data_IF_946965683852
#
_entry.id   IF_946965683852
#
_cell.length_a   1.000
_cell.length_b   1.000
_cell.length_c   1.000
_cell.angle_alpha   90.00
_cell.angle_beta   90.00
_cell.angle_gamma   90.00
#
_symmetry.space_group_name_H-M   'P 1'
#
loop_
_entity.id
_entity.type
_entity.pdbx_description
1 polymer ?
#
# COMPACT_ATOMS: atom_id res chain seq x y z
N UNK A 1 -18.08 13.94 2.73
CA UNK A 1 -17.41 15.68 2.43
C UNK A 1 -16.10 14.85 1.08
N UNK A 2 -16.31 13.84 0.88
CA UNK A 2 -15.36 13.57 -0.50
C UNK A 2 -16.43 13.57 -2.08
N UNK A 3 -17.80 14.05 -1.84
CA UNK A 3 -18.45 14.47 -2.63
C UNK A 3 -18.49 15.64 -3.36
N UNK A 4 -17.28 15.26 -4.61
CA UNK A 4 -16.50 16.49 -5.14
C UNK A 4 -15.56 16.05 -5.94
N UNK A 5 -14.92 15.37 -5.48
CA UNK A 5 -13.33 14.59 -6.16
C UNK A 5 -12.99 13.93 -7.28
N UNK A 6 -12.32 13.81 -8.15
CA UNK A 6 -12.29 13.58 -9.19
C UNK A 6 -12.40 11.30 -8.58
N UNK A 7 -13.16 10.52 -8.77
CA UNK A 7 -13.26 9.28 -8.54
C UNK A 7 -11.79 8.52 -8.67
N UNK A 8 -11.29 8.76 -9.29
CA UNK A 8 -9.95 8.26 -10.24
C UNK A 8 -9.25 8.80 -9.42
N UNK A 9 -9.06 9.54 -8.68
CA UNK A 9 -8.12 10.40 -7.64
C UNK A 9 -8.46 10.20 -6.36
N UNK A 10 -9.57 9.79 -6.18
CA UNK A 10 -9.74 9.76 -4.48
C UNK A 10 -9.53 8.17 -4.76
N UNK A 11 -9.70 7.02 -5.44
CA UNK A 11 -8.81 5.90 -5.40
C UNK A 11 -7.78 5.74 -5.22
N UNK A 12 -6.81 6.19 -6.01
CA UNK A 12 -5.41 6.54 -5.80
C UNK A 12 -5.05 6.79 -4.65
N UNK A 13 -5.88 7.86 -4.03
CA UNK A 13 -5.30 8.57 -2.60
C UNK A 13 -5.48 7.52 -1.36
N UNK A 14 -6.83 6.69 -1.83
CA UNK A 14 -7.39 5.80 -0.93
C UNK A 14 -6.14 4.65 -0.68
N UNK A 15 -5.26 4.24 -2.01
CA UNK A 15 -4.91 3.06 -2.08
C UNK A 15 -3.34 3.83 -1.28
N UNK A 16 -3.00 5.18 -1.46
CA UNK A 16 -1.95 5.69 -0.37
C UNK A 16 -1.56 5.75 0.49
N UNK A 17 -3.11 5.62 0.99
CA UNK A 17 -3.27 5.73 2.65
C UNK A 17 -3.23 4.18 3.16
N UNK A 18 -3.67 3.67 2.26
CA UNK A 18 -3.55 1.88 2.85
C UNK A 18 -2.32 1.53 2.49
N UNK A 19 -1.46 1.79 1.16
CA UNK A 19 0.08 1.56 1.18
C UNK A 19 0.64 2.14 2.64
N UNK A 20 1.13 3.10 2.57
CA UNK A 20 1.84 3.82 3.74
C UNK A 20 1.48 4.25 4.98
N UNK A 21 0.36 3.18 5.14
CA UNK A 21 0.26 3.05 7.02
C UNK A 21 0.63 1.87 7.03
N UNK A 22 1.30 1.02 6.50
CA UNK A 22 1.53 0.02 6.88
C UNK A 22 2.94 -0.30 7.32
N UNK A 23 3.42 1.05 7.39
CA UNK A 23 5.12 1.23 8.20
C UNK A 23 4.59 1.55 9.15
N UNK A 24 3.05 1.51 10.08
CA UNK A 24 3.04 1.71 11.33
C UNK A 24 2.15 -0.31 11.71
N UNK A 25 2.49 -1.05 10.74
CA UNK A 25 2.14 -2.57 11.11
C UNK A 25 3.75 -3.34 10.74
N UNK A 26 3.79 -4.61 11.82
CA UNK A 26 4.18 -5.52 11.98
C UNK A 26 4.23 -6.84 11.38
N UNK A 27 2.84 -6.65 10.71
CA UNK A 27 2.16 -7.96 9.68
C UNK A 27 1.29 -7.31 8.58
N UNK A 28 1.16 -7.74 7.47
CA UNK A 28 0.78 -7.96 6.21
C UNK A 28 -0.64 -8.49 6.59
N UNK A 29 -0.76 -9.26 7.55
CA UNK A 29 -2.11 -10.33 7.52
C UNK A 29 -2.54 -9.28 8.90
N UNK A 30 -2.08 -8.89 9.53
CA UNK A 30 -2.45 -7.86 10.85
C UNK A 30 -3.17 -6.78 10.07
N UNK A 31 -2.56 -5.90 9.20
CA UNK A 31 -2.87 -4.77 8.47
C UNK A 31 -3.83 -5.42 7.13
N UNK A 32 -3.81 -5.99 6.66
CA UNK A 32 -5.08 -6.67 5.79
C UNK A 32 -6.70 -6.91 6.36
N UNK A 33 -5.94 -7.54 7.80
CA UNK A 33 -7.75 -7.85 8.20
C UNK A 33 -7.93 -6.64 8.98
N UNK A 34 -7.21 -5.27 9.89
CA UNK A 34 -7.83 -4.15 10.53
C UNK A 34 -8.31 -3.17 9.38
N UNK A 35 -7.07 -3.22 8.18
CA UNK A 35 -7.36 -1.81 7.68
C UNK A 35 -7.96 -1.63 5.89
N UNK A 36 -8.18 -3.25 5.28
CA UNK A 36 -8.55 -3.35 4.07
C UNK A 36 -10.47 -2.96 4.30
N UNK A 37 -11.31 -3.73 5.40
CA UNK A 37 -12.37 -3.51 5.20
C UNK A 37 -12.71 -2.13 4.84
N UNK A 38 -11.94 -1.24 5.99
CA UNK A 38 -12.42 0.07 6.42
C UNK A 38 -12.20 1.07 5.35
N UNK A 39 -10.86 0.70 4.26
CA UNK A 39 -10.79 1.42 3.42
C UNK A 39 -11.58 1.12 2.13
N UNK A 40 -11.93 -0.26 2.17
CA UNK A 40 -12.77 -0.25 1.20
C UNK A 40 -14.49 0.24 1.10
N UNK A 41 -14.68 -0.12 2.07
CA UNK A 41 -16.03 0.52 2.84
C UNK A 41 -15.99 1.99 2.31
N UNK A 42 -15.00 3.10 2.95
CA UNK A 42 -15.23 4.03 2.45
C UNK A 42 -14.94 4.15 0.65
N UNK A 43 -13.92 3.99 -0.37
CA UNK A 43 -14.42 3.71 -1.18
C UNK A 43 -15.93 3.31 -2.19
N UNK A 44 -16.18 2.11 -1.57
CA UNK A 44 -17.40 1.60 -2.34
C UNK A 44 -18.37 3.00 -1.94
N UNK A 45 -18.24 3.25 -0.92
CA UNK A 45 -18.96 4.83 -0.30
C UNK A 45 -19.67 5.73 -1.38
N UNK A 46 -18.35 6.50 -1.83
CA UNK A 46 -17.85 7.72 -3.36
C UNK A 46 -18.37 7.17 -4.57
N UNK A 47 -19.65 7.93 -4.40
CA UNK A 47 -20.32 8.27 -6.13
C UNK A 47 -19.06 8.43 -7.34
N UNK A 48 -19.30 7.06 -8.62
CA UNK A 48 -18.37 6.80 -9.46
C UNK A 48 -16.97 6.32 -9.14
N UNK A 49 -16.71 5.89 -8.14
CA UNK A 49 -15.43 4.81 -7.63
C UNK A 49 -15.93 3.60 -8.36
N UNK A 50 -15.09 3.15 -9.04
CA UNK A 50 -14.88 1.99 -10.08
C UNK A 50 -14.48 0.56 -9.06
N UNK A 51 -15.64 0.09 -8.41
CA UNK A 51 -14.98 -1.04 -7.16
C UNK A 51 -13.88 -1.48 -7.53
N UNK A 52 -14.52 -2.72 -8.55
CA UNK A 52 -13.12 -3.78 -8.71
C UNK A 52 -11.93 -3.36 -9.06
N UNK A 53 -11.87 -2.38 -9.86
CA UNK A 53 -10.12 -1.67 -9.63
C UNK A 53 -9.75 -1.30 -8.54
N UNK A 54 -10.88 -0.76 -7.88
CA UNK A 54 -10.36 -0.38 -6.48
C UNK A 54 -9.98 -1.34 -5.50
N UNK A 55 -10.71 -2.51 -5.55
CA UNK A 55 -10.27 -3.71 -4.67
C UNK A 55 -9.26 -4.14 -5.24
N UNK A 56 -9.21 -4.49 -6.63
CA UNK A 56 -7.99 -5.12 -6.70
C UNK A 56 -6.44 -4.47 -6.63
N UNK A 57 -6.34 -2.60 -7.02
CA UNK A 57 -5.32 -2.33 -6.32
C UNK A 57 -5.28 -2.31 -4.82
N UNK A 58 -6.00 -1.98 -4.12
CA UNK A 58 -5.62 -2.25 -2.23
C UNK A 58 -5.07 -3.93 -2.40
N UNK A 59 -5.61 -4.97 -3.02
CA UNK A 59 -5.12 -6.44 -2.95
C UNK A 59 -4.10 -6.74 -3.46
N UNK A 60 -3.58 -6.01 -5.09
CA UNK A 60 -2.23 -6.08 -5.09
C UNK A 60 -0.81 -5.27 -4.67
N UNK A 61 -1.03 -3.85 -3.76
CA UNK A 61 -0.56 -3.17 -3.00
C UNK A 61 0.18 -4.26 -1.31
N UNK A 62 -0.86 -5.19 -1.25
CA UNK A 62 -0.19 -5.80 -0.24
C UNK A 62 1.14 -7.12 -0.60
N UNK A 63 1.07 -7.17 -1.87
CA UNK A 63 2.25 -7.89 -2.37
C UNK A 63 3.58 -7.02 -2.41
N UNK A 64 3.65 -5.86 -2.16
CA UNK A 64 4.34 -4.66 -2.68
C UNK A 64 4.96 -3.85 -1.14
N UNK A 65 4.28 -4.22 -0.35
CA UNK A 65 4.29 -3.51 1.17
C UNK A 65 5.93 -3.90 1.86
N UNK A 66 5.75 -5.03 1.30
CA UNK A 66 6.66 -6.08 2.15
C UNK A 66 8.22 -5.72 2.18
N UNK A 67 8.66 -4.29 1.44
CA UNK A 67 9.80 -3.78 0.92
C UNK A 67 9.92 -2.89 2.02
N UNK A 68 8.40 -2.16 2.67
CA UNK A 68 8.53 -0.80 3.28
C UNK A 68 9.26 -0.75 4.64
N UNK A 69 9.20 -1.51 5.48
CA UNK A 69 9.59 -1.65 6.79
C UNK A 69 10.57 -2.67 7.00
N UNK A 70 11.82 -2.74 7.95
CA UNK A 70 12.48 -3.93 8.60
C UNK A 70 12.09 -4.78 9.12
N UNK A 71 9.91 -4.62 9.41
CA UNK A 71 9.51 -6.04 10.03
C UNK A 71 7.85 -5.98 9.52
N UNK A 72 7.94 -5.74 7.90
CA UNK A 72 6.84 -5.70 6.98
C UNK A 72 6.26 -6.71 6.80
N UNK A 73 7.04 -8.23 7.08
CA UNK A 73 7.13 -9.65 7.00
C UNK A 73 8.25 -10.13 8.00
N UNK A 74 7.62 -11.53 8.14
CA UNK A 74 8.51 -12.39 8.68
C UNK A 74 9.75 -12.61 8.56
N UNK A 75 10.19 -12.61 7.14
CA UNK A 75 11.83 -12.60 6.76
C UNK A 75 12.52 -10.98 7.05
N UNK A 76 11.63 -10.29 7.22
CA UNK A 76 12.50 -8.63 6.95
C UNK A 76 13.60 -8.78 8.05
N UNK A 77 12.99 -8.70 9.74
CA UNK A 77 13.62 -8.99 11.00
C UNK A 77 15.17 -9.80 10.45
N UNK A 78 14.83 -10.31 9.94
CA UNK A 78 16.28 -11.56 9.64
C UNK A 78 17.19 -11.07 9.20
N UNK A 79 17.13 -10.42 8.26
CA UNK A 79 17.70 -9.65 6.90
C UNK A 79 18.08 -8.24 7.73
N UNK A 80 17.21 -7.83 8.62
CA UNK A 80 17.58 -6.24 9.56
C UNK A 80 18.63 -6.55 10.77
N UNK A 81 18.67 -7.92 10.80
CA UNK A 81 19.37 -8.45 12.11
C UNK A 81 20.95 -8.90 11.65
N UNK A 82 20.68 -9.32 9.94
CA UNK A 82 22.09 -9.99 9.86
C UNK A 82 23.22 -9.48 9.51
N UNK A 83 23.24 -7.94 9.64
CA UNK A 83 24.50 -7.14 9.84
C UNK A 83 25.32 -6.53 8.44
N UNK A 84 24.09 -7.35 7.29
CA UNK A 84 24.97 -7.28 5.50
C UNK A 84 24.66 -6.09 5.36
N UNK A 85 23.37 -5.39 5.61
CA UNK A 85 22.94 -3.84 5.68
C UNK A 85 22.83 -3.25 6.46
N UNK A 86 23.41 -1.55 6.30
CA UNK A 86 22.97 -1.16 7.65
C UNK A 86 22.33 -0.43 7.80
N UNK A 87 21.65 -0.45 9.19
CA UNK A 87 19.91 -0.11 9.40
C UNK A 87 19.59 0.74 8.74
N UNK A 88 20.49 2.61 8.87
CA UNK A 88 19.78 3.53 7.83
C UNK A 88 19.51 3.43 6.59
N UNK A 89 20.27 2.39 5.78
CA UNK A 89 20.05 1.71 4.18
C UNK A 89 18.37 0.88 4.52
N UNK A 90 18.50 0.17 5.30
CA UNK A 90 17.55 -0.72 5.40
C UNK A 90 15.86 0.29 4.86
N UNK A 91 16.11 0.97 6.32
CA UNK A 91 14.85 2.82 5.98
C UNK A 91 15.17 3.11 5.19
N UNK A 92 16.19 3.65 4.30
CA UNK A 92 16.09 4.69 3.03
C UNK A 92 15.61 3.44 1.83
N UNK A 93 16.32 2.34 1.77
CA UNK A 93 15.86 1.44 0.70
C UNK A 93 14.73 1.16 1.23
N UNK A 94 13.96 0.73 1.99
CA UNK A 94 12.51 0.38 1.81
C UNK A 94 11.86 1.58 1.84
N UNK A 95 11.97 2.53 2.03
CA UNK A 95 11.57 4.55 1.68
C UNK A 95 11.53 4.60 -0.15
N UNK A 96 12.34 3.82 -0.61
CA UNK A 96 12.72 4.26 -2.12
C UNK A 96 12.47 3.21 -2.90
N UNK A 97 12.68 2.10 -2.66
CA UNK A 97 11.85 0.67 -3.44
C UNK A 97 10.06 0.88 -3.27
N UNK A 98 9.97 1.07 -1.92
CA UNK A 98 8.35 1.47 -1.60
C UNK A 98 7.56 2.45 -2.58
N UNK A 99 8.33 3.83 -2.60
CA UNK A 99 8.10 4.96 -3.63
C UNK A 99 7.95 3.98 -4.60
N UNK A 100 8.98 3.35 -5.36
CA UNK A 100 9.18 2.63 -7.12
C UNK A 100 7.98 2.00 -7.23
N UNK A 101 7.56 0.71 -6.34
CA UNK A 101 6.60 -0.48 -6.35
C UNK A 101 5.21 0.57 -6.28
N UNK A 102 4.85 1.48 -5.35
CA UNK A 102 3.60 2.29 -5.12
C UNK A 102 3.38 3.02 -6.82
N UNK A 103 4.84 3.76 -7.07
CA UNK A 103 4.46 4.32 -8.03
C UNK A 103 4.25 3.69 -9.70
N UNK A 104 5.08 2.04 -9.51
CA UNK A 104 4.43 0.89 -10.66
C UNK A 104 3.18 1.07 -10.57
N UNK A 105 2.41 0.47 -9.33
CA UNK A 105 1.19 0.51 -9.13
C UNK A 105 0.18 1.42 -9.40
N UNK A 106 0.34 2.41 -9.59
CA UNK A 106 -0.52 3.63 -9.80
C UNK A 106 -0.17 4.12 -11.36
N UNK A 107 0.77 3.83 -11.62
CA UNK A 107 1.20 4.18 -13.03
C UNK A 107 0.66 3.10 -13.95
N UNK A 108 0.39 1.82 -13.72
CA UNK A 108 0.41 1.05 -14.24
C UNK A 108 -0.73 0.33 -14.21
N UNK A 109 -1.20 0.32 -12.71
CA UNK A 109 -2.34 -0.60 -12.60
C UNK A 109 -3.60 0.38 -12.66
N UNK A 110 -4.03 1.90 -12.63
CA UNK A 110 -4.57 2.42 -12.73
C UNK A 110 -5.30 2.33 -14.56
N UNK A 111 -4.37 2.85 -14.84
CA UNK A 111 -4.37 2.45 -17.14
C UNK A 111 -5.14 1.64 -17.49
N UNK A 112 -4.34 0.21 -16.76
CA UNK A 112 -5.03 -0.97 -17.33
C UNK A 112 -6.13 -1.53 -16.63
N UNK A 113 -6.39 -1.13 -15.33
CA UNK A 113 -7.76 -1.65 -14.24
C UNK A 113 -9.09 -0.56 -14.72
N UNK A 114 -8.95 0.75 -15.10
CA UNK A 114 -10.15 2.05 -15.24
C UNK A 114 -10.27 2.19 -16.67
#
# INVERSE_FOLDING_TARGET
>A
PLSGFNPVLTMGLLVALFFFIHYFFASLSAHTAAVLPVVLSVGVAIPGVPVVPFALLLVYSLGLMGVTSPYATGPAPIYYASGFVARADFWRLGLIFGLIFFATLILIGIPWLV
#
